data_IF_400073228424
#
_entry.id   IF_400073228424
#
_cell.length_a   1.000
_cell.length_b   1.000
_cell.length_c   1.000
_cell.angle_alpha   90.00
_cell.angle_beta   90.00
_cell.angle_gamma   90.00
#
_symmetry.space_group_name_H-M   'P 1'
#
loop_
_entity.id
_entity.type
_entity.pdbx_description
1 polymer ?
#
# COMPACT_ATOMS: atom_id res chain seq x y z
N UNK A 1 24.21 -0.78 5.21
CA UNK A 1 22.74 -1.81 4.72
C UNK A 1 21.95 -0.87 5.93
N UNK A 2 20.81 -0.94 5.42
CA UNK A 2 19.96 -1.26 6.20
C UNK A 2 19.47 -1.94 7.08
N UNK A 3 20.04 -3.37 7.18
CA UNK A 3 20.29 -4.19 8.60
C UNK A 3 21.53 -4.04 9.36
N UNK A 4 22.17 -3.23 9.33
CA UNK A 4 23.23 -2.63 10.37
C UNK A 4 22.80 -1.50 10.87
N UNK A 5 21.46 -0.88 11.04
CA UNK A 5 21.21 0.14 11.61
C UNK A 5 19.64 -0.06 11.99
N UNK A 6 18.54 -1.17 11.28
CA UNK A 6 17.98 -1.36 11.59
C UNK A 6 17.36 -2.52 12.09
N UNK A 7 16.48 -3.06 13.05
CA UNK A 7 15.94 -4.48 13.66
C UNK A 7 14.83 -4.83 12.73
N UNK A 8 14.56 -5.89 12.05
CA UNK A 8 12.86 -6.39 11.40
C UNK A 8 12.74 -6.94 12.19
N UNK A 9 10.82 -6.49 12.03
CA UNK A 9 10.00 -6.71 13.09
C UNK A 9 9.72 -8.20 12.68
N UNK A 10 9.08 -8.95 13.71
CA UNK A 10 8.66 -10.43 13.36
C UNK A 10 7.18 -10.96 13.52
N UNK A 11 6.68 -9.78 13.66
CA UNK A 11 4.80 -9.77 13.54
C UNK A 11 4.24 -8.67 12.63
N UNK A 12 3.07 -9.39 11.91
CA UNK A 12 2.09 -7.93 11.14
C UNK A 12 1.71 -7.19 12.00
N UNK A 13 1.63 -5.97 11.56
CA UNK A 13 1.06 -5.20 12.53
C UNK A 13 0.03 -4.74 11.62
N UNK A 14 -1.20 -4.59 12.04
CA UNK A 14 -2.86 -3.91 12.17
C UNK A 14 -2.95 -3.54 13.65
N UNK A 15 -3.43 -2.25 13.26
CA UNK A 15 -4.12 -1.33 13.92
C UNK A 15 -5.57 -1.75 14.03
N UNK A 16 -6.18 -1.79 15.72
CA UNK A 16 -7.81 -1.52 15.61
C UNK A 16 -8.15 0.15 15.55
N UNK A 17 -8.88 0.75 14.84
CA UNK A 17 -9.32 2.05 14.88
C UNK A 17 -10.54 2.06 15.08
N UNK A 18 -10.86 3.00 15.58
CA UNK A 18 -12.11 3.46 15.48
C UNK A 18 -13.64 3.41 14.13
N UNK A 19 -12.62 3.31 12.89
CA UNK A 19 -12.95 3.21 11.61
C UNK A 19 -12.70 2.03 10.99
N UNK A 20 -11.56 1.41 11.24
CA UNK A 20 -11.57 0.20 10.44
C UNK A 20 -10.43 -0.33 11.06
N UNK A 21 -10.04 -2.06 10.29
CA UNK A 21 -8.69 -2.44 11.22
C UNK A 21 -7.49 -1.61 9.46
N UNK A 22 -6.19 -1.03 10.24
CA UNK A 22 -5.41 -0.39 9.22
C UNK A 22 -4.37 -1.51 9.71
N UNK A 23 -3.95 -2.04 8.32
CA UNK A 23 -2.36 -2.50 8.16
C UNK A 23 -1.12 -1.27 7.74
N UNK A 24 -0.08 -1.80 8.51
CA UNK A 24 1.01 -1.08 8.30
C UNK A 24 2.12 -1.72 8.12
N UNK A 25 2.60 -1.33 7.15
CA UNK A 25 3.89 -1.69 6.10
C UNK A 25 4.73 -0.56 5.80
N UNK A 26 6.26 -1.00 5.80
CA UNK A 26 7.04 -0.04 5.21
C UNK A 26 8.63 -0.47 4.15
N UNK A 27 7.88 0.77 3.25
CA UNK A 27 9.05 0.49 1.59
C UNK A 27 9.23 -0.85 1.09
N UNK A 28 10.10 -1.66 1.24
CA UNK A 28 10.85 -2.82 1.00
C UNK A 28 9.62 -3.73 0.87
N UNK A 29 9.15 -3.86 2.26
CA UNK A 29 7.51 -5.07 2.35
C UNK A 29 6.79 -4.96 1.81
N UNK A 30 6.22 -3.75 0.51
CA UNK A 30 5.44 -3.65 -0.75
C UNK A 30 6.04 -4.96 -1.90
N UNK A 31 7.36 -5.71 -2.10
CA UNK A 31 7.61 -6.17 -2.40
C UNK A 31 7.04 -7.51 -2.59
N UNK A 32 6.78 -8.02 -1.15
CA UNK A 32 5.84 -9.38 -0.39
C UNK A 32 4.35 -9.27 -0.64
N UNK A 33 3.94 -9.41 -1.80
CA UNK A 33 2.26 -9.65 -1.68
C UNK A 33 1.59 -10.75 -0.61
N UNK A 34 2.21 -11.64 -0.35
CA UNK A 34 1.73 -12.39 0.78
C UNK A 34 1.56 -11.53 1.96
N UNK A 35 2.19 -10.28 2.37
CA UNK A 35 2.25 -9.99 4.05
C UNK A 35 0.66 -8.89 3.87
N UNK A 36 0.49 -8.75 2.31
CA UNK A 36 -0.70 -7.61 2.11
C UNK A 36 -1.59 -8.11 2.26
N UNK A 37 -1.86 -9.89 1.75
CA UNK A 37 -3.24 -10.60 1.91
C UNK A 37 -3.08 -11.12 2.93
N UNK A 38 -2.21 -11.23 3.98
CA UNK A 38 -2.19 -11.87 5.59
C UNK A 38 -2.75 -10.65 6.67
N UNK A 39 -2.65 -9.33 5.86
CA UNK A 39 -3.11 -8.39 6.52
C UNK A 39 -4.94 -8.29 6.41
N UNK A 40 -4.81 -8.41 5.27
CA UNK A 40 -6.67 -8.47 4.45
C UNK A 40 -7.19 -9.74 4.93
N UNK A 41 -6.85 -10.80 5.24
CA UNK A 41 -7.56 -11.72 6.03
C UNK A 41 -7.52 -11.94 7.20
N UNK A 42 -7.03 -10.80 8.17
CA UNK A 42 -6.82 -10.68 9.09
C UNK A 42 -8.16 -9.64 9.35
N UNK A 43 -8.44 -9.06 8.54
CA UNK A 43 -9.59 -7.58 8.81
C UNK A 43 -8.88 -6.18 8.33
N UNK A 44 -7.96 -6.05 7.61
CA UNK A 44 -7.12 -4.61 7.09
C UNK A 44 -8.26 -4.37 5.80
N UNK A 45 -8.86 -3.12 5.93
CA UNK A 45 -9.67 -2.67 4.89
C UNK A 45 -8.65 -1.19 4.33
N UNK A 46 -7.73 -0.84 4.88
CA UNK A 46 -6.63 0.30 4.50
C UNK A 46 -5.37 -0.21 4.74
N UNK A 47 -4.00 -0.30 4.41
CA UNK A 47 -2.93 -0.45 4.31
C UNK A 47 -2.40 1.26 4.54
N UNK A 48 -1.08 1.42 5.28
CA UNK A 48 -0.29 2.49 5.11
C UNK A 48 0.85 2.15 4.89
N UNK A 49 1.97 2.26 3.92
CA UNK A 49 2.97 2.23 3.49
C UNK A 49 3.81 3.59 3.54
N UNK A 50 4.48 4.10 4.34
CA UNK A 50 5.85 4.58 4.11
C UNK A 50 6.82 4.20 3.69
N UNK A 51 7.48 4.82 2.35
CA UNK A 51 8.50 4.10 1.86
C UNK A 51 9.24 5.27 0.64
N UNK A 52 10.42 5.27 0.55
CA UNK A 52 10.69 5.86 -0.71
C UNK A 52 11.15 4.87 -1.89
N UNK A 53 11.10 4.93 -3.23
CA UNK A 53 11.54 4.24 -4.26
C UNK A 53 12.64 5.34 -4.42
N UNK A 54 13.44 4.92 -5.15
CA UNK A 54 14.86 5.59 -6.05
C UNK A 54 13.80 5.93 -7.44
N UNK A 55 14.77 7.03 -7.80
CA UNK A 55 14.60 7.06 -9.71
C UNK A 55 14.48 5.71 -10.61
N UNK A 56 15.04 4.75 -10.37
CA UNK A 56 15.22 3.58 -11.27
C UNK A 56 13.91 2.92 -10.98
N UNK A 57 13.64 2.39 -9.78
CA UNK A 57 12.62 1.41 -9.21
C UNK A 57 11.35 2.38 -9.08
N UNK A 58 11.21 3.77 -8.98
CA UNK A 58 9.81 4.75 -8.77
C UNK A 58 9.22 4.44 -9.87
N UNK A 59 9.61 4.93 -11.10
CA UNK A 59 9.28 5.07 -12.47
C UNK A 59 8.07 3.80 -12.96
N UNK A 60 9.05 2.52 -12.69
CA UNK A 60 8.74 1.12 -13.55
C UNK A 60 7.62 0.58 -12.36
N UNK A 61 8.28 0.89 -11.02
CA UNK A 61 6.89 -0.10 -9.96
C UNK A 61 6.16 1.03 -9.47
N UNK A 62 6.56 1.48 -9.12
CA UNK A 62 5.60 2.32 -7.62
C UNK A 62 4.10 2.59 -7.91
N UNK A 63 3.70 2.86 -9.12
CA UNK A 63 2.14 2.84 -9.54
C UNK A 63 1.69 1.36 -9.73
N UNK A 64 2.40 0.62 -10.27
CA UNK A 64 2.25 -0.74 -10.62
C UNK A 64 1.91 -1.54 -9.48
N UNK A 65 2.77 -1.51 -8.24
CA UNK A 65 3.02 -2.27 -7.02
C UNK A 65 1.91 -1.87 -6.31
N UNK A 66 1.75 -0.28 -5.70
CA UNK A 66 0.58 0.25 -5.18
C UNK A 66 -0.92 -0.43 -5.70
N UNK A 67 -1.18 0.27 -6.77
CA UNK A 67 -2.36 -0.65 -7.47
C UNK A 67 -2.41 -1.68 -7.26
N UNK A 68 -1.51 -2.65 -7.83
CA UNK A 68 -2.25 -3.92 -7.77
C UNK A 68 -2.15 -4.76 -6.37
N UNK A 69 -1.38 -3.93 -5.22
CA UNK A 69 -1.88 -4.20 -3.75
C UNK A 69 -3.39 -3.87 -2.93
N UNK A 70 -3.64 -2.60 -3.81
CA UNK A 70 -4.89 -2.75 -3.66
C UNK A 70 -5.68 -3.15 -4.48
N UNK A 71 -5.88 -4.28 -5.26
CA UNK A 71 -6.61 -4.74 -6.04
C UNK A 71 -6.95 -6.82 -6.08
N UNK A 72 -5.29 -6.89 -5.49
CA UNK A 72 -5.64 -8.53 -5.48
C UNK A 72 -6.25 -8.70 -3.99
N UNK A 73 -6.37 -7.27 -3.19
CA UNK A 73 -6.46 -7.66 -1.83
C UNK A 73 -8.18 -6.96 -1.86
N UNK A 74 -8.30 -6.06 -2.56
CA UNK A 74 -9.81 -5.50 -3.06
C UNK A 74 -10.07 -4.20 -1.48
N UNK A 75 -8.78 -3.48 -1.10
CA UNK A 75 -8.66 -2.86 0.05
C UNK A 75 -8.01 -1.46 -0.56
N UNK A 76 -7.93 -0.39 0.33
CA UNK A 76 -7.51 0.87 0.56
C UNK A 76 -6.17 0.51 0.08
N UNK A 77 -5.19 1.45 -0.60
CA UNK A 77 -3.74 1.15 -0.30
C UNK A 77 -3.46 2.73 -0.45
N UNK A 78 -2.48 3.53 0.52
CA UNK A 78 -1.64 4.63 1.01
C UNK A 78 -0.51 4.71 1.26
N UNK A 79 -0.08 4.61 0.19
CA UNK A 79 1.54 5.04 -0.16
C UNK A 79 1.83 6.33 0.44
N UNK A 80 2.83 6.14 1.31
CA UNK A 80 3.44 8.14 1.18
C UNK A 80 4.97 7.88 0.81
N UNK A 81 5.33 9.00 0.08
CA UNK A 81 6.79 9.20 -0.01
C UNK A 81 7.64 10.19 0.41
N UNK A 82 8.19 10.72 0.70
CA UNK A 82 8.94 11.76 0.69
C UNK A 82 9.21 12.94 -0.28
N UNK A 83 8.89 14.21 -0.62
CA UNK A 83 8.99 14.84 -1.66
C UNK A 83 10.99 14.89 -2.22
N UNK A 84 10.80 15.01 -3.37
CA UNK A 84 12.19 14.75 -4.53
C UNK A 84 12.93 15.74 -3.68
N UNK A 85 14.08 15.98 -3.39
CA UNK A 85 15.21 16.65 -3.10
C UNK A 85 16.05 16.32 -4.14
N UNK A 86 16.48 17.24 -5.29
CA UNK A 86 17.33 17.11 -6.49
C UNK A 86 18.71 17.16 -6.19
N UNK A 87 18.60 17.94 -4.62
CA UNK A 87 20.25 18.59 -4.63
C UNK A 87 20.87 17.53 -3.13
N UNK A 88 20.10 16.82 -2.72
CA UNK A 88 20.14 15.30 -1.98
C UNK A 88 20.70 14.84 -2.12
N UNK A 89 21.66 13.68 -1.36
CA UNK A 89 22.56 12.79 -1.53
C UNK A 89 21.43 11.61 -2.28
N UNK A 90 20.32 11.10 -1.98
CA UNK A 90 19.23 10.42 -2.04
C UNK A 90 18.22 10.75 -3.01
N UNK A 91 17.64 11.01 -4.49
CA UNK A 91 16.66 11.28 -4.69
C UNK A 91 14.95 10.56 -4.60
N UNK A 92 14.26 10.69 -3.84
CA UNK A 92 12.76 9.82 -4.14
C UNK A 92 12.28 10.25 -4.96
N UNK A 93 11.07 8.95 -5.72
CA UNK A 93 10.49 9.28 -7.03
C UNK A 93 9.12 9.92 -6.09
N UNK A 94 9.10 10.43 -4.78
CA UNK A 94 8.13 10.92 -4.50
C UNK A 94 6.74 10.16 -4.99
N UNK A 95 5.91 10.75 -5.54
CA UNK A 95 4.24 10.24 -5.93
C UNK A 95 3.40 9.99 -4.98
N UNK A 96 3.47 10.54 -3.79
CA UNK A 96 2.51 9.73 -2.64
C UNK A 96 1.14 9.38 -3.54
N UNK A 97 0.37 8.45 -3.15
CA UNK A 97 -1.13 8.08 -3.77
C UNK A 97 -1.22 7.29 -2.94
N UNK A 98 -3.03 7.45 -3.36
CA UNK A 98 -3.95 6.07 -2.55
C UNK A 98 -4.92 5.66 -3.80
N UNK A 99 -4.39 4.26 -3.63
CA UNK A 99 -5.06 3.49 -4.69
C UNK A 99 -6.74 2.66 -3.56
N UNK A 100 -8.01 2.64 -4.57
CA UNK A 100 -9.14 2.36 -4.43
C UNK A 100 -9.52 0.82 -4.23
N UNK A 101 -10.42 0.01 -4.27
CA UNK A 101 -10.34 -1.34 -4.24
C UNK A 101 -10.26 -1.63 -5.81
N UNK A 102 -10.52 -0.81 -6.37
CA UNK A 102 -10.60 -1.19 -7.72
C UNK A 102 -9.49 -1.33 -8.85
N UNK A 103 -8.22 -0.90 -8.12
CA UNK A 103 -6.84 -0.23 -8.51
C UNK A 103 -7.38 0.95 -8.92
N UNK A 104 -7.31 1.43 -9.13
CA UNK A 104 -7.75 3.13 -9.56
C UNK A 104 -6.68 4.28 -8.49
N UNK A 105 -6.00 4.95 -8.68
CA UNK A 105 -5.99 6.20 -7.79
C UNK A 105 -7.19 7.01 -7.59
N UNK A 106 -7.59 7.38 -6.45
CA UNK A 106 -9.03 8.07 -5.80
C UNK A 106 -7.83 9.29 -5.16
N UNK A 107 -6.22 9.09 -5.16
CA UNK A 107 -5.66 10.46 -4.14
C UNK A 107 -3.91 10.52 -5.07
N UNK A 108 -3.25 11.27 -5.42
CA UNK A 108 -2.13 11.53 -6.19
C UNK A 108 -1.40 12.93 -6.05
N UNK A 109 -0.18 12.64 -5.83
CA UNK A 109 0.85 13.86 -5.96
C UNK A 109 1.88 13.61 -6.83
N UNK A 110 2.49 14.35 -7.06
CA UNK A 110 3.34 14.66 -7.83
C UNK A 110 5.44 14.20 -7.06
N UNK A 111 6.10 14.92 -7.26
CA UNK A 111 7.50 14.75 -7.05
C UNK A 111 7.74 15.55 -5.38
N UNK A 112 6.83 16.85 -5.80
CA UNK A 112 6.77 17.70 -4.97
C UNK A 112 6.28 18.10 -3.56
N UNK A 113 7.05 18.55 -3.17
CA UNK A 113 6.16 18.55 -1.39
C UNK A 113 4.93 19.30 -1.38
N UNK A 114 3.72 18.55 -0.72
CA UNK A 114 2.10 18.41 -0.83
C UNK A 114 0.85 17.42 -0.04
N UNK A 115 0.44 17.66 0.10
CA UNK A 115 -0.73 16.91 0.58
C UNK A 115 -1.75 16.37 -0.40
N UNK A 116 -2.01 15.02 -0.12
CA UNK A 116 -2.87 14.15 -0.60
C UNK A 116 -4.30 14.05 -0.02
N UNK A 117 -5.66 14.05 0.07
CA UNK A 117 -6.50 13.45 1.01
C UNK A 117 -7.38 12.82 -0.28
N UNK A 118 -7.72 11.80 0.36
CA UNK A 118 -8.97 11.07 -0.42
C UNK A 118 -9.62 10.27 0.63
N UNK A 119 -11.10 10.17 0.30
CA UNK A 119 -12.25 9.61 0.73
C UNK A 119 -11.91 7.85 0.53
N UNK A 120 -11.57 7.95 2.20
CA UNK A 120 -12.14 5.79 2.27
C UNK A 120 -13.43 5.35 2.29
N UNK A 121 -14.23 4.76 1.60
CA UNK A 121 -15.47 4.50 1.46
C UNK A 121 -15.28 3.06 1.76
N UNK A 122 -15.81 2.69 2.93
CA UNK A 122 -15.76 1.38 2.82
C UNK A 122 -16.93 0.16 2.70
N UNK A 123 -18.09 0.84 2.30
CA UNK A 123 -18.97 0.40 1.82
C UNK A 123 -18.31 -0.01 -0.18
N UNK A 124 -17.80 0.68 -0.39
CA UNK A 124 -17.19 0.41 -1.95
C UNK A 124 -16.34 -0.79 -1.70
N UNK A 125 -15.38 -1.10 -0.65
CA UNK A 125 -14.69 -1.99 -0.21
C UNK A 125 -15.90 -3.45 -0.57
N UNK A 126 -17.29 -3.60 -0.05
CA UNK A 126 -17.88 -4.83 -0.26
C UNK A 126 -18.56 -4.82 -1.38
N UNK A 127 -18.61 -3.67 -1.74
CA UNK A 127 -19.27 -3.72 -3.62
C UNK A 127 -18.67 -4.37 -3.88
N UNK A 128 -17.24 -4.11 -4.47
CA UNK A 128 -15.97 -4.55 -4.86
C UNK A 128 -16.06 -5.94 -4.70
N UNK A 129 -16.29 -6.19 -3.78
CA UNK A 129 -16.41 -7.92 -3.25
C UNK A 129 -16.92 -8.64 -3.25
N UNK A 130 -18.46 -8.29 -3.39
CA UNK A 130 -19.21 -8.42 -4.10
C UNK A 130 -19.54 -8.77 -6.06
N UNK A 131 -19.12 -7.86 -6.29
CA UNK A 131 -19.10 -7.92 -7.79
C UNK A 131 -18.03 -8.89 -8.26
N UNK A 132 -16.71 -9.12 -7.69
CA UNK A 132 -15.78 -9.74 -8.08
C UNK A 132 -15.22 -10.46 -6.97
N UNK A 133 -16.10 -11.37 -6.31
CA UNK A 133 -15.20 -12.58 -4.75
C UNK A 133 -14.41 -12.93 -5.12
N UNK A 134 -12.70 -12.00 -5.22
CA UNK A 134 -12.08 -12.97 -5.16
C UNK A 134 -10.90 -13.30 -4.14
N UNK A 135 -11.69 -13.34 -2.69
CA UNK A 135 -11.04 -13.59 -1.61
C UNK A 135 -11.97 -14.85 -1.14
N UNK A 136 -12.93 -14.72 -2.00
CA UNK A 136 -13.83 -15.83 -1.33
C UNK A 136 -13.32 -16.72 -2.67
N UNK A 137 -13.07 -17.06 -3.58
CA UNK A 137 -12.30 -17.97 -4.67
C UNK A 137 -11.41 -18.58 -4.66
N UNK A 138 -10.43 -18.12 -3.45
CA UNK A 138 -9.27 -18.34 -3.01
C UNK A 138 -9.58 -20.21 -3.04
N UNK A 139 -8.56 -20.38 -3.28
CA UNK A 139 -8.15 -21.70 -2.84
C UNK A 139 -7.09 -22.32 -2.23
N UNK A 140 -6.82 -21.97 -0.62
CA UNK A 140 -5.70 -22.15 0.51
C UNK A 140 -5.18 -23.35 0.45
N UNK A 141 -6.07 -24.08 -0.09
CA UNK A 141 -5.49 -25.74 -0.10
C UNK A 141 -4.20 -26.03 -1.03
N UNK A 142 -4.35 -24.98 -2.21
CA UNK A 142 -2.96 -25.37 -3.51
C UNK A 142 -1.80 -24.06 -3.24
N UNK A 143 -1.76 -22.98 -2.47
CA UNK A 143 -1.12 -22.09 -2.06
C UNK A 143 -1.51 -21.13 -1.03
#
# INVERSE_FOLDING_TARGET
MESETLTPGETVTILDTEFCKIGVAICYDVRFPELFRNMTLAGAKLILLPGAFNMTTGPAHWDLTMRARALDNQIYFAAVSPARDTEGPYQAYGNSCVANPWGEFCGRTDARESIVYAKIDLDYIEEIRNQLPLLKHRRPALY
#
